data_IF_895458208158
#
_entry.id   IF_895458208158
#
_cell.length_a   1.000
_cell.length_b   1.000
_cell.length_c   1.000
_cell.angle_alpha   90.00
_cell.angle_beta   90.00
_cell.angle_gamma   90.00
#
_symmetry.space_group_name_H-M   'P 1'
#
loop_
_entity.id
_entity.type
_entity.pdbx_description
1 polymer ?
#
# COMPACT_ATOMS: atom_id res chain seq x y z
N UNK A 1 -30.97 -43.45 52.36
CA UNK A 1 -31.04 -42.27 51.70
C UNK A 1 -30.52 -41.18 51.58
N UNK A 2 -29.18 -41.23 50.93
CA UNK A 2 -27.76 -40.93 50.94
C UNK A 2 -27.41 -39.62 50.50
N UNK A 3 -26.92 -38.70 51.12
CA UNK A 3 -26.62 -37.15 50.89
C UNK A 3 -25.58 -37.63 50.27
N UNK A 4 -25.28 -36.87 48.59
CA UNK A 4 -24.03 -36.85 47.97
C UNK A 4 -23.40 -35.44 48.21
N UNK A 5 -22.48 -34.86 48.00
CA UNK A 5 -21.62 -34.01 47.89
C UNK A 5 -21.78 -33.57 47.03
N UNK A 6 -22.19 -31.42 46.72
CA UNK A 6 -21.98 -31.13 45.57
C UNK A 6 -20.55 -30.55 45.16
N UNK A 7 -20.41 -30.67 44.23
CA UNK A 7 -18.98 -30.33 43.77
C UNK A 7 -19.41 -28.96 42.94
N UNK A 8 -18.73 -27.89 44.22
CA UNK A 8 -18.56 -26.58 43.57
C UNK A 8 -17.60 -26.83 42.24
N UNK A 9 -17.69 -25.90 41.15
CA UNK A 9 -17.03 -26.02 39.80
C UNK A 9 -15.81 -25.11 39.94
N UNK A 10 -14.83 -25.10 40.54
CA UNK A 10 -13.98 -24.01 40.15
C UNK A 10 -13.52 -23.56 38.74
N UNK A 11 -14.16 -22.53 38.44
CA UNK A 11 -14.22 -22.14 36.95
C UNK A 11 -12.74 -21.28 36.48
N UNK A 12 -12.01 -22.37 36.30
CA UNK A 12 -10.51 -22.04 35.43
C UNK A 12 -10.83 -20.53 34.63
N UNK A 13 -10.42 -19.03 34.49
CA UNK A 13 -10.46 -18.63 33.80
C UNK A 13 -9.00 -18.64 32.82
N UNK A 14 -9.97 -18.67 31.67
CA UNK A 14 -9.32 -18.58 30.71
C UNK A 14 -8.06 -17.32 30.63
N UNK A 15 -6.43 -18.08 30.21
CA UNK A 15 -5.90 -17.09 30.12
C UNK A 15 -5.91 -15.64 29.06
N UNK A 16 -6.35 -14.75 29.62
CA UNK A 16 -5.95 -13.60 28.64
C UNK A 16 -5.51 -13.76 27.65
N UNK A 17 -5.73 -13.64 25.85
CA UNK A 17 -4.85 -13.66 25.03
C UNK A 17 -3.88 -12.53 25.25
N UNK A 18 -3.02 -12.65 25.33
CA UNK A 18 -1.81 -11.52 25.03
C UNK A 18 -1.88 -10.82 23.86
N UNK A 19 -1.71 -9.64 23.81
CA UNK A 19 -2.07 -8.66 22.87
C UNK A 19 -0.60 -8.62 22.11
N UNK A 20 -0.76 -9.40 20.96
CA UNK A 20 0.50 -10.05 20.68
C UNK A 20 0.21 -9.34 19.40
N UNK A 21 1.02 -8.17 19.08
CA UNK A 21 1.07 -7.22 17.54
C UNK A 21 2.48 -7.73 17.29
N UNK A 22 1.51 -8.44 16.52
CA UNK A 22 2.64 -9.36 14.96
C UNK A 22 2.83 -8.61 14.05
N UNK A 23 4.05 -8.26 13.54
CA UNK A 23 3.90 -7.87 12.03
C UNK A 23 2.65 -8.20 11.20
N UNK A 24 2.31 -7.56 10.34
CA UNK A 24 1.32 -8.20 8.97
C UNK A 24 2.17 -8.81 8.12
N UNK A 25 1.50 -9.72 7.44
CA UNK A 25 2.31 -10.39 6.41
C UNK A 25 1.91 -9.14 5.05
N UNK A 26 3.00 -9.06 4.34
CA UNK A 26 3.10 -7.81 2.85
C UNK A 26 1.64 -8.40 2.16
N UNK A 27 1.16 -9.33 2.15
CA UNK A 27 0.00 -9.89 1.19
C UNK A 27 -1.33 -10.72 2.25
N UNK A 28 -2.18 -10.45 1.90
CA UNK A 28 -2.81 -9.53 0.44
C UNK A 28 -3.49 -8.60 0.13
N UNK A 29 -3.14 -7.64 -0.42
CA UNK A 29 -3.21 -6.09 -0.46
C UNK A 29 -4.00 -5.63 -2.03
N UNK A 30 -4.55 -5.03 -2.28
CA UNK A 30 -4.96 -4.88 -3.33
C UNK A 30 -5.25 -3.05 -3.14
N UNK A 31 -5.40 -2.90 -4.48
CA UNK A 31 -5.34 -1.49 -5.01
C UNK A 31 -6.85 -0.93 -4.67
N UNK A 32 -7.52 0.24 -4.52
CA UNK A 32 -8.54 0.63 -4.63
C UNK A 32 -8.93 1.86 -5.68
N UNK A 33 -9.27 1.75 -6.60
CA UNK A 33 -9.25 3.28 -7.31
C UNK A 33 -11.02 4.32 -7.48
N UNK A 34 -10.92 5.05 -7.40
CA UNK A 34 -12.39 5.76 -7.46
C UNK A 34 -13.35 5.39 -9.06
N UNK A 35 -13.94 5.07 -8.86
CA UNK A 35 -14.94 4.25 -10.25
C UNK A 35 -14.31 3.00 -11.13
N UNK A 36 -13.16 2.89 -10.36
CA UNK A 36 -12.34 1.27 -10.71
C UNK A 36 -12.23 0.27 -9.97
N UNK A 37 -12.90 -1.39 -9.78
CA UNK A 37 -13.18 -2.14 -9.20
C UNK A 37 -11.21 -2.40 -8.66
N UNK A 38 -11.45 -3.12 -7.21
CA UNK A 38 -10.28 -3.46 -7.20
C UNK A 38 -9.55 -4.26 -7.33
N UNK A 39 -8.18 -4.20 -8.04
CA UNK A 39 -7.02 -4.90 -8.46
C UNK A 39 -6.37 -5.27 -7.40
N UNK A 40 -5.94 -6.67 -7.77
CA UNK A 40 -4.87 -6.80 -7.01
C UNK A 40 -3.79 -7.16 -7.38
N UNK A 41 -2.51 -7.01 -6.87
CA UNK A 41 -0.96 -6.62 -7.10
C UNK A 41 -0.18 -7.33 -6.06
N UNK A 42 0.69 -8.02 -7.11
CA UNK A 42 1.89 -8.98 -6.23
C UNK A 42 3.18 -8.49 -5.15
N UNK A 43 3.43 -6.72 -6.03
CA UNK A 43 4.18 -5.96 -4.88
C UNK A 43 3.75 -4.51 -5.44
N UNK A 44 3.69 -4.00 -3.91
CA UNK A 44 4.10 -2.03 -4.26
C UNK A 44 5.27 -1.73 -3.54
N UNK A 45 5.68 -0.46 -4.28
CA UNK A 45 6.50 0.22 -3.58
C UNK A 45 6.20 1.87 -3.87
N UNK A 46 7.02 2.58 -3.10
CA UNK A 46 6.48 4.17 -3.43
C UNK A 46 5.63 4.54 -2.36
N UNK A 47 5.29 3.95 -1.46
CA UNK A 47 4.65 4.38 -0.05
C UNK A 47 5.37 5.20 1.07
N UNK A 48 6.51 5.97 0.44
CA UNK A 48 7.15 6.53 1.10
C UNK A 48 6.95 8.51 0.96
N UNK A 49 7.36 9.18 1.92
CA UNK A 49 7.25 11.05 1.90
C UNK A 49 8.22 11.17 2.30
N UNK A 50 9.19 12.03 1.88
CA UNK A 50 10.03 12.66 2.13
C UNK A 50 9.92 14.46 2.15
N UNK A 51 11.23 15.04 3.37
CA UNK A 51 11.28 16.33 2.64
C UNK A 51 12.86 16.85 2.76
N UNK A 52 13.72 17.38 1.89
CA UNK A 52 14.82 17.27 1.83
C UNK A 52 15.41 18.22 3.01
N UNK A 53 16.52 18.69 3.14
CA UNK A 53 17.07 19.38 4.15
C UNK A 53 17.76 20.19 3.42
N UNK A 54 17.16 21.65 3.57
CA UNK A 54 17.89 22.64 2.96
C UNK A 54 19.01 22.87 3.77
N UNK A 55 20.54 23.38 3.85
CA UNK A 55 21.20 23.67 4.21
C UNK A 55 21.77 25.15 4.33
N UNK A 56 21.85 25.89 5.23
CA UNK A 56 21.78 27.76 5.30
C UNK A 56 22.62 27.85 6.27
N UNK A 57 23.49 28.94 5.73
CA UNK A 57 24.31 29.49 6.83
C UNK A 57 24.77 30.81 6.61
N UNK A 58 24.51 31.37 7.63
CA UNK A 58 24.59 33.19 7.86
C UNK A 58 26.12 33.37 8.52
N UNK A 59 26.69 34.86 8.43
CA UNK A 59 27.83 34.77 8.62
C UNK A 59 28.55 35.04 9.87
N UNK A 60 27.61 34.70 10.87
CA UNK A 60 27.68 34.61 12.64
C UNK A 60 27.01 33.26 12.93
N UNK A 61 26.98 32.14 11.78
CA UNK A 61 26.32 31.20 12.52
C UNK A 61 27.87 30.40 13.28
N UNK A 62 27.69 29.22 14.38
CA UNK A 62 28.42 28.84 14.80
C UNK A 62 29.00 28.10 13.43
N UNK A 63 29.91 27.03 13.74
CA UNK A 63 31.11 25.87 12.57
C UNK A 63 29.86 24.62 12.46
N UNK A 64 28.84 24.89 12.70
CA UNK A 64 27.37 23.82 12.60
C UNK A 64 26.68 24.35 11.26
N UNK A 65 26.03 23.93 10.53
CA UNK A 65 25.25 24.77 9.33
C UNK A 65 23.62 24.23 9.93
N UNK A 66 22.76 25.09 9.14
CA UNK A 66 21.72 25.44 10.06
C UNK A 66 20.85 24.46 9.19
N UNK A 67 19.76 23.04 9.45
CA UNK A 67 18.93 22.79 8.39
C UNK A 67 17.40 22.99 8.70
N UNK A 68 16.73 23.57 7.38
CA UNK A 68 15.81 24.15 7.06
C UNK A 68 15.01 22.86 6.09
N UNK A 69 13.51 22.59 6.46
CA UNK A 69 12.74 22.16 6.31
C UNK A 69 12.49 22.44 4.47
N UNK A 70 12.82 21.38 3.19
CA UNK A 70 12.49 21.87 2.05
C UNK A 70 10.99 21.37 2.02
N UNK A 71 10.49 21.09 0.33
CA UNK A 71 8.92 20.72 0.03
C UNK A 71 9.20 19.28 0.63
N UNK A 72 7.33 18.91 0.82
CA UNK A 72 7.39 17.42 0.90
C UNK A 72 7.38 16.65 -0.67
N UNK A 73 7.83 16.03 -0.75
CA UNK A 73 7.85 14.90 -2.04
C UNK A 73 7.38 13.33 -1.81
N UNK A 74 6.41 13.27 -2.80
CA UNK A 74 6.15 11.81 -2.61
C UNK A 74 6.35 11.26 -3.87
N UNK A 75 6.86 9.59 -3.62
CA UNK A 75 7.24 9.03 -4.37
C UNK A 75 6.15 8.46 -5.69
N UNK A 76 6.58 8.13 -6.51
CA UNK A 76 5.95 7.49 -7.53
C UNK A 76 4.86 5.97 -6.79
N UNK A 77 3.64 5.95 -7.08
CA UNK A 77 3.57 4.33 -6.57
C UNK A 77 3.79 3.23 -7.78
N UNK A 78 4.30 2.19 -7.24
CA UNK A 78 4.60 1.03 -8.64
C UNK A 78 3.93 -0.09 -7.89
N UNK A 79 3.31 -0.54 -8.78
CA UNK A 79 2.80 -1.67 -8.92
C UNK A 79 2.89 -2.58 -9.87
N UNK A 80 3.39 -4.09 -9.31
CA UNK A 80 3.20 -5.58 -10.20
C UNK A 80 2.06 -6.33 -10.42
N UNK A 81 1.79 -6.40 -11.11
CA UNK A 81 0.41 -7.72 -11.15
C UNK A 81 1.13 -8.74 -12.20
N UNK A 82 0.42 -9.59 -12.10
CA UNK A 82 0.23 -10.81 -12.87
C UNK A 82 -0.79 -10.28 -14.06
N UNK A 83 -0.43 -10.47 -15.43
CA UNK A 83 -1.70 -10.42 -16.28
C UNK A 83 -3.17 -11.07 -15.95
N UNK A 84 -3.68 -10.08 -16.05
CA UNK A 84 -5.52 -10.96 -16.10
C UNK A 84 -6.51 -9.77 -17.59
N UNK A 85 -7.69 -10.93 -17.67
CA UNK A 85 -8.29 -10.36 -18.21
C UNK A 85 -9.43 -8.77 -17.77
N UNK A 86 -8.95 -8.19 -17.07
CA UNK A 86 -9.36 -6.82 -16.35
C UNK A 86 -8.78 -5.76 -17.07
N UNK A 87 -9.77 -5.45 -17.98
CA UNK A 87 -9.42 -4.57 -18.41
C UNK A 87 -9.50 -3.10 -18.36
N UNK A 88 -9.76 -2.77 -17.68
CA UNK A 88 -10.08 -1.60 -16.36
C UNK A 88 -9.09 -0.69 -15.93
N UNK A 89 -8.04 -1.15 -15.09
CA UNK A 89 -7.00 -0.58 -15.48
C UNK A 89 -6.03 0.04 -16.41
N UNK A 90 -6.25 -0.88 -17.74
CA UNK A 90 -5.45 -0.78 -18.99
C UNK A 90 -6.38 0.65 -19.74
N UNK A 91 -7.46 0.25 -19.82
CA UNK A 91 -8.71 1.83 -20.33
C UNK A 91 -7.75 2.99 -19.56
N UNK A 92 -7.88 2.88 -18.26
CA UNK A 92 -7.61 4.14 -17.70
C UNK A 92 -6.34 4.89 -17.77
N UNK A 93 -5.23 3.67 -18.11
CA UNK A 93 -3.71 4.31 -19.00
C UNK A 93 -3.75 4.26 -20.28
N UNK A 94 -4.81 3.76 -20.95
CA UNK A 94 -5.19 4.48 -22.36
C UNK A 94 -5.48 5.65 -22.63
N UNK A 95 -6.71 6.10 -21.57
CA UNK A 95 -6.79 7.30 -21.73
C UNK A 95 -6.01 8.61 -21.01
N UNK A 96 -5.15 8.25 -20.37
CA UNK A 96 -3.60 8.98 -20.27
C UNK A 96 -2.89 8.94 -21.31
N UNK A 97 -3.17 8.04 -22.35
CA UNK A 97 -1.91 7.83 -23.12
C UNK A 97 -2.57 8.45 -24.25
N UNK A 98 -3.98 8.73 -24.28
CA UNK A 98 -4.78 9.08 -25.71
C UNK A 98 -4.50 10.95 -25.34
N UNK A 99 -3.79 11.45 -23.90
CA UNK A 99 -4.11 12.77 -23.53
C UNK A 99 -5.31 13.25 -22.51
N UNK A 100 -6.01 12.13 -22.49
CA UNK A 100 -7.07 12.17 -21.51
C UNK A 100 -7.04 11.68 -20.30
N UNK A 101 -6.10 12.36 -19.25
CA UNK A 101 -5.65 12.13 -18.12
C UNK A 101 -6.64 12.37 -16.89
N UNK A 102 -7.23 11.37 -16.35
CA UNK A 102 -8.76 11.38 -15.50
C UNK A 102 -7.73 10.99 -14.12
N UNK A 103 -7.88 11.79 -13.33
CA UNK A 103 -6.53 11.89 -11.90
C UNK A 103 -7.85 10.93 -10.94
N UNK A 104 -7.52 10.02 -10.40
CA UNK A 104 -8.49 9.24 -9.45
C UNK A 104 -7.67 9.46 -8.01
N UNK A 105 -8.53 9.24 -7.02
CA UNK A 105 -8.21 9.28 -5.36
C UNK A 105 -8.07 7.84 -5.36
N UNK A 106 -7.41 6.81 -4.40
CA UNK A 106 -7.02 5.43 -4.40
C UNK A 106 -6.73 5.34 -3.31
N UNK A 107 -6.98 3.85 -2.83
CA UNK A 107 -6.15 3.34 -2.13
C UNK A 107 -4.76 2.19 -1.83
N UNK A 108 -3.90 2.09 -1.31
CA UNK A 108 -2.93 0.59 -1.08
C UNK A 108 -4.17 -0.13 0.54
N UNK A 109 -4.45 -1.24 0.53
CA UNK A 109 -5.47 -1.94 1.20
C UNK A 109 -4.48 -2.82 1.37
N UNK A 110 -4.01 -2.79 2.67
CA UNK A 110 -3.60 -4.56 3.14
C UNK A 110 -4.19 -5.32 3.63
N UNK A 111 -4.46 -6.79 3.45
CA UNK A 111 -5.93 -7.44 3.91
C UNK A 111 -5.37 -8.49 5.03
N UNK A 112 -5.89 -9.23 6.18
CA UNK A 112 -5.28 -10.61 6.60
C UNK A 112 -6.18 -11.64 6.01
N UNK A 113 -5.48 -13.05 6.42
CA UNK A 113 -6.01 -13.66 5.69
C UNK A 113 -7.84 -14.57 5.92
N UNK A 114 -8.83 -13.44 6.86
CA UNK A 114 -10.11 -13.60 6.95
C UNK A 114 -10.89 -12.59 5.68
N UNK A 115 -9.94 -11.59 5.06
CA UNK A 115 -10.49 -10.16 4.49
C UNK A 115 -10.53 -9.16 4.83
N UNK A 116 -9.93 -9.28 6.19
CA UNK A 116 -10.21 -7.80 6.97
C UNK A 116 -8.95 -6.67 6.98
N UNK A 117 -9.27 -5.31 6.35
CA UNK A 117 -8.15 -4.16 6.37
C UNK A 117 -7.61 -4.37 7.54
N UNK A 118 -6.27 -4.55 7.24
CA UNK A 118 -5.39 -4.21 8.63
C UNK A 118 -4.03 -2.71 8.66
N UNK A 119 -4.51 -2.27 7.05
CA UNK A 119 -3.46 -0.97 7.05
C UNK A 119 -4.20 -0.41 5.56
N UNK A 120 -4.04 0.61 5.62
CA UNK A 120 -4.62 1.49 4.32
C UNK A 120 -3.84 2.65 4.46
N UNK A 121 -3.40 2.85 3.02
CA UNK A 121 -2.21 4.07 2.56
C UNK A 121 -3.01 4.36 1.59
N UNK A 122 -3.93 5.87 1.85
CA UNK A 122 -4.95 6.99 0.83
C UNK A 122 -3.99 7.68 -0.17
N UNK A 123 -4.17 7.73 -1.09
CA UNK A 123 -3.20 8.33 -1.79
C UNK A 123 -4.92 9.56 -3.15
N UNK A 124 -3.97 10.76 -3.11
CA UNK A 124 -4.97 11.65 -4.14
C UNK A 124 -4.46 12.08 -5.24
N UNK A 125 -5.43 12.39 -5.96
CA UNK A 125 -4.87 13.17 -7.64
C UNK A 125 -3.96 12.30 -8.37
N UNK A 126 -4.37 10.82 -8.13
CA UNK A 126 -3.27 9.50 -8.79
C UNK A 126 -3.88 9.57 -10.21
N UNK A 127 -3.00 9.52 -10.93
CA UNK A 127 -2.81 9.28 -12.20
C UNK A 127 -1.95 7.93 -13.35
N UNK A 128 -2.01 7.25 -14.08
CA UNK A 128 -1.14 6.07 -14.57
C UNK A 128 -0.06 7.13 -15.62
N UNK A 129 1.81 7.02 -14.72
CA UNK A 129 2.33 7.35 -15.87
C UNK A 129 3.40 6.64 -16.33
N UNK A 130 3.18 5.46 -16.00
CA UNK A 130 3.93 4.43 -17.00
C UNK A 130 3.10 2.88 -16.72
N UNK A 131 3.26 2.15 -17.94
CA UNK A 131 2.69 0.98 -17.76
C UNK A 131 4.12 0.16 -18.74
N UNK A 132 4.48 -0.83 -17.94
CA UNK A 132 5.38 -1.69 -18.18
C UNK A 132 4.92 -3.28 -18.66
N UNK A 133 4.79 -3.85 -19.74
CA UNK A 133 4.24 -5.15 -20.08
C UNK A 133 4.97 -6.23 -19.51
N UNK A 134 4.73 -7.54 -19.87
CA UNK A 134 5.45 -8.71 -19.00
C UNK A 134 6.81 -8.82 -20.13
N UNK A 135 7.74 -9.23 -19.78
CA UNK A 135 9.01 -9.96 -20.90
C UNK A 135 8.24 -11.55 -21.05
N UNK A 136 7.94 -11.65 -22.06
CA UNK A 136 7.76 -13.25 -23.20
C UNK A 136 8.73 -13.72 -23.17
N UNK A 137 9.19 -14.96 -22.63
CA UNK A 137 9.78 -15.84 -23.43
C UNK A 137 8.98 -17.44 -23.22
N UNK A 138 9.18 -17.81 -24.12
CA UNK A 138 8.39 -18.96 -24.75
C UNK A 138 9.24 -20.76 -24.48
N UNK A 139 10.55 -19.80 -23.24
CA UNK A 139 10.81 -21.33 -23.05
C UNK A 139 11.28 -21.28 -21.37
N UNK A 140 10.62 -19.78 -21.15
CA UNK A 140 10.40 -19.65 -19.38
C UNK A 140 9.28 -20.52 -19.01
N UNK A 141 8.85 -20.83 -17.35
CA UNK A 141 8.06 -21.19 -17.29
C UNK A 141 7.08 -20.21 -15.81
N UNK A 142 7.66 -18.79 -16.34
CA UNK A 142 7.39 -17.54 -15.30
C UNK A 142 5.74 -16.78 -15.59
N UNK A 143 5.17 -16.48 -14.72
CA UNK A 143 4.16 -15.51 -14.48
C UNK A 143 4.18 -14.47 -15.28
N UNK A 144 3.43 -14.15 -16.31
CA UNK A 144 3.62 -12.73 -17.25
C UNK A 144 3.18 -11.98 -16.17
N UNK A 145 4.22 -10.62 -15.86
CA UNK A 145 4.25 -9.50 -14.89
C UNK A 145 4.42 -8.29 -15.73
N UNK A 146 3.05 -7.28 -15.28
CA UNK A 146 2.78 -5.67 -15.86
C UNK A 146 3.13 -5.03 -14.36
N UNK A 147 3.45 -4.18 -14.96
CA UNK A 147 4.04 -2.99 -13.44
C UNK A 147 3.37 -1.74 -14.61
N UNK A 148 2.47 -0.93 -13.58
CA UNK A 148 1.97 0.24 -13.32
C UNK A 148 2.44 1.25 -12.24
N UNK A 149 2.60 2.46 -13.29
CA UNK A 149 3.24 3.73 -12.25
C UNK A 149 2.65 4.52 -11.88
N UNK A 150 1.85 4.99 -10.80
CA UNK A 150 0.82 6.23 -10.49
C UNK A 150 1.88 7.26 -9.77
N UNK A 151 1.73 8.40 -10.50
CA UNK A 151 2.08 9.46 -9.92
C UNK A 151 0.36 10.11 -8.80
N UNK A 152 0.93 10.92 -7.97
CA UNK A 152 -0.17 11.15 -6.98
C UNK A 152 0.29 12.30 -6.41
N UNK A 153 -0.49 13.27 -5.41
CA UNK A 153 -0.50 14.86 -5.20
C UNK A 153 0.04 14.57 -3.54
N UNK A 154 -0.60 12.94 -2.94
CA UNK A 154 -0.71 12.78 -1.36
C UNK A 154 -0.73 11.92 -0.77
N UNK A 155 0.18 11.37 0.05
CA UNK A 155 0.11 10.00 0.82
C UNK A 155 -0.71 10.47 1.87
N UNK A 156 -1.51 9.51 2.71
CA UNK A 156 -1.88 9.52 4.17
C UNK A 156 -1.93 7.90 4.65
N UNK A 157 -1.65 7.85 5.55
CA UNK A 157 -1.89 6.55 6.71
C UNK A 157 -2.59 6.02 7.40
N UNK A 158 -4.11 5.51 6.98
CA UNK A 158 -5.04 5.57 6.99
C UNK A 158 -5.54 4.48 8.94
#
# INVERSE_FOLDING_TARGET
>A
MGAGPTLTLFSFAAPKARDRRDPYRAYPFLLELEGIARAVFMECSGLDVGSPSIEYRQGSDPTTVRKLPGLWKYSYISLKRGITDDAELWQWCKGAIDGRVERKNGSIIVRDGNGATKARWNFREGWPTNWTGPTLNSTGNEVAIETLDIAHEGLEKG
#
